data_IF_303791837455
#
_entry.id   IF_303791837455
#
_cell.length_a   1.000
_cell.length_b   1.000
_cell.length_c   1.000
_cell.angle_alpha   90.00
_cell.angle_beta   90.00
_cell.angle_gamma   90.00
#
_symmetry.space_group_name_H-M   'P 1'
#
loop_
_entity.id
_entity.type
_entity.pdbx_description
1 polymer ?
#
# COMPACT_ATOMS: atom_id res chain seq x y z
N UNK A 1 -24.34 11.56 -5.40
CA UNK A 1 -23.04 12.17 -5.85
C UNK A 1 -21.86 11.55 -5.38
N UNK A 2 -20.98 11.66 -6.15
CA UNK A 2 -19.53 11.59 -6.08
C UNK A 2 -18.87 12.03 -5.35
N UNK A 3 -18.50 11.82 -4.62
CA UNK A 3 -17.09 12.60 -3.52
C UNK A 3 -16.04 12.67 -3.62
N UNK A 4 -14.93 13.14 -3.66
CA UNK A 4 -13.53 13.12 -3.90
C UNK A 4 -12.93 12.08 -3.03
N UNK A 5 -12.35 11.14 -3.17
CA UNK A 5 -11.94 10.10 -2.69
C UNK A 5 -10.19 10.28 -2.09
N UNK A 6 -9.60 10.57 -0.61
CA UNK A 6 -8.38 10.76 -0.20
C UNK A 6 -7.39 9.35 0.38
N UNK A 7 -5.88 9.44 -0.22
CA UNK A 7 -5.41 8.34 0.19
C UNK A 7 -4.30 9.43 0.69
N UNK A 8 -3.93 8.74 1.66
CA UNK A 8 -2.43 9.32 2.78
C UNK A 8 -1.56 8.35 2.52
N UNK A 9 -0.07 9.05 2.66
CA UNK A 9 0.91 7.54 2.13
C UNK A 9 1.94 8.18 3.20
N UNK A 10 2.64 6.74 3.42
CA UNK A 10 4.02 6.73 4.27
C UNK A 10 3.43 6.39 5.30
N UNK A 11 2.95 6.02 6.02
CA UNK A 11 2.30 5.57 7.99
C UNK A 11 3.83 4.38 8.37
N UNK A 12 4.08 5.21 9.44
CA UNK A 12 5.14 4.61 9.91
C UNK A 12 4.84 4.10 11.74
N UNK A 13 3.94 4.95 12.23
CA UNK A 13 3.25 4.41 13.56
C UNK A 13 1.70 4.22 13.32
N UNK A 14 1.35 3.79 14.70
CA UNK A 14 0.17 3.11 14.43
C UNK A 14 -1.18 4.56 14.79
N UNK A 15 -0.41 5.56 15.76
CA UNK A 15 -1.12 6.67 15.95
C UNK A 15 -1.68 7.70 14.89
N UNK A 16 -0.61 7.41 13.81
CA UNK A 16 -1.29 8.24 12.43
C UNK A 16 -2.00 7.62 11.62
N UNK A 17 -1.77 5.79 11.98
CA UNK A 17 -2.98 5.18 10.83
C UNK A 17 -4.26 5.67 11.61
N UNK A 18 -4.76 5.66 12.70
CA UNK A 18 -5.70 5.88 13.65
C UNK A 18 -6.14 7.17 13.60
N UNK A 19 -5.32 7.96 13.60
CA UNK A 19 -5.79 9.48 12.89
C UNK A 19 -6.35 9.65 11.57
N UNK A 20 -5.93 9.18 10.48
CA UNK A 20 -6.01 9.68 9.56
C UNK A 20 -7.29 8.47 8.71
N UNK A 21 -7.68 7.42 9.61
CA UNK A 21 -8.55 6.93 9.59
C UNK A 21 -9.83 7.62 10.41
N UNK A 22 -9.82 8.31 11.26
CA UNK A 22 -10.70 9.01 11.85
C UNK A 22 -11.24 10.58 11.06
N UNK A 23 -9.94 10.85 10.08
CA UNK A 23 -10.15 11.77 9.58
C UNK A 23 -11.16 11.52 7.91
N UNK A 24 -11.31 9.94 8.20
CA UNK A 24 -12.02 9.60 7.05
C UNK A 24 -11.52 9.44 5.29
N UNK A 25 -9.95 9.39 6.09
CA UNK A 25 -9.27 8.66 4.43
C UNK A 25 -9.84 7.26 4.17
N UNK A 26 -10.11 7.53 2.29
CA UNK A 26 -10.13 6.14 1.69
C UNK A 26 -9.27 5.31 1.73
N UNK A 27 -8.18 5.71 1.25
CA UNK A 27 -6.83 4.87 1.68
C UNK A 27 -5.54 4.96 2.38
N UNK A 28 -5.10 4.35 2.73
CA UNK A 28 -3.56 4.46 3.72
C UNK A 28 -2.61 3.36 2.60
N UNK A 29 -1.46 4.35 2.47
CA UNK A 29 -0.33 4.02 1.59
C UNK A 29 0.69 3.58 2.66
N UNK A 30 1.14 2.34 2.41
CA UNK A 30 2.91 1.77 2.95
C UNK A 30 3.58 1.40 2.26
N UNK A 31 5.11 2.26 2.33
CA UNK A 31 5.44 2.11 1.22
C UNK A 31 7.22 1.36 1.51
N UNK A 32 7.42 0.91 0.78
CA UNK A 32 8.36 -0.92 0.56
C UNK A 32 9.24 -0.17 -0.18
N UNK A 33 9.73 1.25 -0.24
CA UNK A 33 10.91 1.62 -1.03
C UNK A 33 12.31 1.95 -0.16
N UNK A 34 13.38 1.38 -0.15
CA UNK A 34 14.13 1.35 1.38
C UNK A 34 14.51 2.78 1.35
N UNK A 35 14.52 3.12 0.20
CA UNK A 35 15.38 4.79 0.28
C UNK A 35 14.71 6.22 1.01
N UNK A 36 13.33 5.23 0.71
CA UNK A 36 12.79 6.76 1.59
C UNK A 36 12.73 6.77 2.99
N UNK A 37 12.37 8.00 4.13
CA UNK A 37 12.55 7.82 5.34
C UNK A 37 11.22 7.26 5.46
N UNK A 38 10.15 7.46 4.61
CA UNK A 38 8.78 6.82 5.10
C UNK A 38 8.87 5.04 4.85
N UNK A 39 10.11 4.53 4.99
CA UNK A 39 10.02 3.12 4.17
C UNK A 39 9.48 2.61 5.61
N UNK A 40 8.95 1.24 5.40
CA UNK A 40 8.51 0.16 6.20
C UNK A 40 8.63 -1.17 5.63
N UNK A 41 9.14 -2.29 6.83
CA UNK A 41 9.47 -3.20 6.48
C UNK A 41 7.61 -4.36 6.18
N UNK A 42 7.88 -5.58 5.69
CA UNK A 42 6.97 -6.63 5.47
C UNK A 42 6.23 -6.63 7.01
N UNK A 43 6.81 -6.53 8.40
CA UNK A 43 6.62 -6.91 9.58
C UNK A 43 6.27 -6.11 9.95
N UNK A 44 6.16 -4.55 10.26
CA UNK A 44 6.00 -3.36 10.51
C UNK A 44 4.56 -2.81 9.67
N UNK A 45 5.01 -3.28 8.40
CA UNK A 45 3.29 -2.97 7.73
C UNK A 45 2.42 -4.22 7.83
N UNK A 46 2.75 -4.89 8.36
CA UNK A 46 1.53 -5.86 8.70
C UNK A 46 0.90 -5.40 10.19
N UNK A 47 2.01 -5.06 10.80
CA UNK A 47 1.40 -4.98 12.60
C UNK A 47 0.74 -3.33 12.13
N UNK A 48 0.93 -2.06 11.14
CA UNK A 48 -0.19 -1.35 11.13
C UNK A 48 -1.04 -1.36 10.33
N UNK A 49 -1.02 -2.43 9.37
CA UNK A 49 -2.19 -3.50 8.68
C UNK A 49 -3.44 -3.27 9.34
N UNK A 50 -3.23 -4.13 10.86
CA UNK A 50 -4.31 -4.69 11.79
C UNK A 50 -4.74 -3.29 12.52
N UNK A 51 -4.55 -1.75 12.43
CA UNK A 51 -5.03 -0.56 12.90
C UNK A 51 -5.65 -0.31 11.90
N UNK A 52 -6.15 -0.60 10.33
CA UNK A 52 -6.46 -0.19 9.35
C UNK A 52 -7.67 -0.65 9.22
N UNK A 53 -9.10 -0.13 9.41
CA UNK A 53 -10.85 -1.11 9.61
C UNK A 53 -11.27 -1.81 8.34
N UNK A 54 -11.99 -2.13 7.96
CA UNK A 54 -12.10 -3.00 6.46
C UNK A 54 -12.98 -2.01 5.47
N UNK A 55 -13.36 -0.49 5.63
CA UNK A 55 -13.44 0.19 5.38
C UNK A 55 -12.94 1.07 4.67
N UNK A 56 -11.14 1.14 4.40
CA UNK A 56 -10.35 1.73 4.25
C UNK A 56 -9.14 1.22 4.28
N UNK A 57 -9.12 1.01 2.44
CA UNK A 57 -8.04 0.60 1.33
C UNK A 57 -6.68 0.75 1.72
N UNK A 58 -6.24 -0.99 2.01
CA UNK A 58 -4.42 -0.67 2.55
C UNK A 58 -3.96 -0.54 0.90
N UNK A 59 -2.86 -0.01 0.54
CA UNK A 59 -2.32 -0.28 -0.49
C UNK A 59 -0.58 0.26 -0.39
N UNK A 60 0.07 -1.07 -1.29
CA UNK A 60 1.36 -1.45 -1.25
C UNK A 60 2.09 -0.62 -1.90
N UNK A 61 2.68 0.04 -1.59
CA UNK A 61 3.56 1.10 -2.82
C UNK A 61 5.05 0.57 -2.86
N UNK A 62 5.50 -0.05 -3.99
CA UNK A 62 6.94 0.07 -4.20
C UNK A 62 7.31 0.77 -5.94
N UNK A 63 8.84 0.66 -5.73
CA UNK A 63 9.44 1.30 -6.85
C UNK A 63 10.11 0.07 -7.52
N UNK A 64 10.55 0.25 -8.61
CA UNK A 64 11.37 -0.99 -9.19
C UNK A 64 11.29 -2.54 -8.71
N UNK A 65 10.27 -2.60 -8.19
CA UNK A 65 10.18 -3.85 -7.38
C UNK A 65 9.65 -5.47 -8.67
N UNK A 66 10.13 -6.32 -8.29
CA UNK A 66 9.78 -7.75 -9.04
C UNK A 66 8.54 -8.62 -8.61
N UNK A 67 7.66 -8.95 -9.26
CA UNK A 67 6.50 -9.40 -8.55
C UNK A 67 6.96 -10.34 -7.09
N UNK A 68 7.85 -11.12 -6.84
CA UNK A 68 7.64 -12.05 -5.73
C UNK A 68 7.72 -10.65 -4.61
N UNK A 69 8.49 -9.35 -4.44
CA UNK A 69 8.13 -8.11 -4.02
C UNK A 69 6.92 -7.57 -4.17
N UNK A 70 6.66 -7.78 -5.04
CA UNK A 70 5.26 -7.13 -4.73
C UNK A 70 3.99 -7.82 -4.28
N UNK A 71 4.38 -9.23 -4.76
CA UNK A 71 2.89 -10.20 -3.84
C UNK A 71 3.26 -10.27 -2.55
N UNK A 72 4.20 -9.97 -1.70
CA UNK A 72 4.83 -10.09 -0.51
C UNK A 72 4.29 -9.03 -0.19
N UNK A 73 4.52 -7.52 -0.29
CA UNK A 73 3.92 -6.31 0.50
C UNK A 73 2.26 -6.13 0.13
N UNK A 74 1.83 -6.74 -0.70
CA UNK A 74 0.22 -7.30 -0.75
C UNK A 74 -0.28 -7.75 0.14
N UNK A 75 0.26 -9.27 0.50
CA UNK A 75 0.09 -10.29 1.33
C UNK A 75 0.29 -10.11 2.72
N UNK A 76 1.24 -9.28 3.17
CA UNK A 76 1.68 -8.55 4.15
C UNK A 76 0.46 -7.09 4.75
N UNK A 77 0.07 -7.07 3.83
CA UNK A 77 -1.07 -5.76 4.10
C UNK A 77 -2.15 -6.36 3.79
N UNK A 78 -2.82 -7.44 3.42
CA UNK A 78 -3.68 -8.40 3.40
C UNK A 78 -4.61 -7.72 2.10
N UNK A 79 -4.05 -6.93 1.34
CA UNK A 79 -4.42 -6.22 0.47
C UNK A 79 -4.09 -6.96 -0.96
N UNK A 80 -5.24 -6.44 -1.91
CA UNK A 80 -4.87 -5.97 -3.46
C UNK A 80 -4.49 -5.50 -4.88
N UNK A 81 -4.53 -3.94 -3.84
CA UNK A 81 -4.15 -2.72 -3.66
C UNK A 81 -2.49 -2.34 -4.08
N UNK A 82 -2.11 -2.24 -5.21
CA UNK A 82 -0.55 -2.15 -5.37
C UNK A 82 -0.50 -0.87 -6.19
N UNK A 83 0.64 -0.24 -5.85
CA UNK A 83 1.14 1.07 -6.53
C UNK A 83 2.42 0.80 -6.73
N UNK A 84 2.75 1.39 -7.93
CA UNK A 84 3.97 0.80 -8.93
C UNK A 84 4.82 2.16 -9.59
N UNK A 85 5.50 2.13 -8.80
CA UNK A 85 6.96 3.22 -9.80
C UNK A 85 7.48 2.68 -10.15
N UNK A 86 8.15 3.64 -11.70
CA UNK A 86 9.47 3.07 -12.68
C UNK A 86 9.13 1.84 -13.55
N UNK A 87 10.10 1.38 -14.17
CA UNK A 87 9.72 0.54 -15.46
C UNK A 87 9.56 -0.49 -15.51
N UNK A 88 7.91 -1.38 -15.98
CA UNK A 88 7.51 -2.49 -16.07
C UNK A 88 7.13 -3.05 -17.63
N UNK A 89 7.73 -4.44 -17.45
CA UNK A 89 7.32 -4.97 -18.73
C UNK A 89 5.85 -5.28 -18.86
N UNK A 90 5.25 -5.50 -19.75
CA UNK A 90 3.71 -6.18 -20.14
C UNK A 90 3.69 -7.29 -19.55
N UNK A 91 4.95 -8.42 -19.71
CA UNK A 91 4.73 -9.61 -18.95
C UNK A 91 4.62 -9.73 -17.80
N UNK A 92 5.23 -8.58 -16.96
CA UNK A 92 5.11 -8.82 -15.39
C UNK A 92 3.74 -8.23 -15.34
N UNK A 93 3.40 -7.14 -15.99
CA UNK A 93 1.87 -6.33 -15.37
C UNK A 93 0.72 -7.65 -15.51
N UNK A 94 0.93 -8.24 -16.68
CA UNK A 94 -0.08 -9.51 -16.88
C UNK A 94 -0.13 -10.33 -15.76
N UNK A 95 1.38 -11.02 -15.40
CA UNK A 95 1.54 -11.95 -14.19
C UNK A 95 0.61 -11.25 -13.05
N UNK A 96 0.45 -9.67 -13.00
CA UNK A 96 0.14 -9.02 -11.78
C UNK A 96 -1.78 -9.00 -12.12
N UNK A 97 -2.13 -9.66 -13.22
CA UNK A 97 -3.86 -8.91 -13.88
C UNK A 97 -4.26 -9.72 -12.56
N UNK A 98 -4.05 -10.48 -11.36
CA UNK A 98 -5.07 -10.63 -9.80
C UNK A 98 -4.95 -9.24 -8.94
N UNK A 99 -3.97 -8.50 -9.53
CA UNK A 99 -3.94 -7.55 -8.45
C UNK A 99 -4.51 -6.28 -9.30
N UNK A 100 -5.17 -4.88 -8.32
CA UNK A 100 -5.45 -3.72 -8.74
C UNK A 100 -4.27 -2.92 -8.78
N UNK A 101 -3.64 -2.36 -9.67
CA UNK A 101 -2.02 -1.71 -9.30
C UNK A 101 -2.60 -0.21 -10.24
N UNK A 102 -2.45 0.82 -9.15
CA UNK A 102 -2.96 2.17 -9.31
C UNK A 102 -1.51 3.22 -9.31
#
# INVERSE_FOLDING_TARGET
MNRTRVKICGFRDAAAVEAAVEAGADALGFNFNPPSPRAVTLAEAAELARAVPPWVARVALLVGADEPAIRAAAEALETRCVQLYGPWSPELLSRLGDLEVI
#
